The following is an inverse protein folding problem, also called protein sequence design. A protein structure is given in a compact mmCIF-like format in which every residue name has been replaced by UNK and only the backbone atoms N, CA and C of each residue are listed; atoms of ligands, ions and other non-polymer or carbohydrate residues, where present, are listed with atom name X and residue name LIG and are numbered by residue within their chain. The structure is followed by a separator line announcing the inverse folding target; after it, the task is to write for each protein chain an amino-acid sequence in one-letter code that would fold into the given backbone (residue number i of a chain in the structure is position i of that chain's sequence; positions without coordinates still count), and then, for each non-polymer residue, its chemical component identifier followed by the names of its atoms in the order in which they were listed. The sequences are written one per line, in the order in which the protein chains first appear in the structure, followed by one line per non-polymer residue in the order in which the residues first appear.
data_IF_896236968386
#
_entry.id   IF_896236968386
#
_cell.length_a   1.000
_cell.length_b   1.000
_cell.length_c   1.000
_cell.angle_alpha   90.00
_cell.angle_beta   90.00
_cell.angle_gamma   90.00
#
_symmetry.space_group_name_H-M   'P 1'
#
loop_
_entity.id
_entity.type
_entity.pdbx_description
1 polymer ?
#
# COMPACT_ATOMS: atom_id res chain seq x y z
N UNK A 1 -45.89 -65.42 10.46
CA UNK A 1 -45.12 -65.30 9.09
C UNK A 1 -44.83 -63.47 8.99
N UNK A 2 -43.57 -62.91 10.00
CA UNK A 2 -43.26 -61.66 9.71
C UNK A 2 -42.40 -61.50 9.17
N UNK A 3 -41.85 -60.45 7.44
CA UNK A 3 -40.97 -60.72 7.44
C UNK A 3 -40.17 -60.06 7.33
N UNK A 4 -38.66 -60.00 8.01
CA UNK A 4 -38.03 -58.37 8.21
C UNK A 4 -37.27 -58.08 6.77
N UNK A 5 -37.78 -56.82 6.49
CA UNK A 5 -36.56 -56.29 5.70
C UNK A 5 -35.46 -55.49 6.18
N UNK A 6 -34.02 -56.38 5.86
CA UNK A 6 -33.07 -55.52 6.78
C UNK A 6 -32.82 -54.06 5.47
N UNK A 7 -32.57 -53.27 6.24
CA UNK A 7 -32.19 -52.23 5.91
C UNK A 7 -30.67 -52.16 5.31
N UNK A 8 -30.18 -51.54 4.58
CA UNK A 8 -28.75 -51.78 4.13
C UNK A 8 -27.72 -50.27 4.71
N UNK A 9 -27.38 -50.15 5.36
CA UNK A 9 -26.47 -48.96 6.07
C UNK A 9 -25.90 -48.04 4.71
N UNK A 10 -26.00 -47.25 4.56
CA UNK A 10 -25.03 -46.26 3.79
C UNK A 10 -23.34 -46.62 4.00
N UNK A 11 -22.55 -46.97 3.00
CA UNK A 11 -21.55 -46.76 3.13
C UNK A 11 -20.48 -45.65 3.34
N UNK A 12 -19.30 -45.24 4.30
CA UNK A 12 -19.08 -44.00 4.07
C UNK A 12 -18.89 -43.34 3.61
N UNK A 13 -19.14 -41.48 3.60
CA UNK A 13 -18.84 -41.05 2.48
C UNK A 13 -17.25 -40.65 2.57
N UNK A 14 -17.10 -40.54 0.98
CA UNK A 14 -15.43 -40.09 0.58
C UNK A 14 -14.98 -38.56 1.45
N UNK A 15 -14.48 -39.11 2.07
CA UNK A 15 -13.25 -37.88 2.24
C UNK A 15 -12.97 -36.98 1.15
N UNK A 16 -13.61 -35.44 1.38
CA UNK A 16 -13.00 -34.44 -0.06
C UNK A 16 -11.55 -34.87 0.06
N UNK A 17 -11.51 -35.18 -0.74
CA UNK A 17 -9.53 -34.57 -0.97
C UNK A 17 -9.14 -33.55 -0.99
N UNK A 18 -8.09 -33.62 0.18
CA UNK A 18 -7.31 -32.29 0.81
C UNK A 18 -6.61 -32.08 -0.61
N UNK A 19 -7.16 -30.67 -1.20
CA UNK A 19 -6.16 -29.86 -1.90
C UNK A 19 -5.30 -29.82 -1.67
N UNK A 20 -3.56 -30.33 -2.11
CA UNK A 20 -2.69 -29.95 -1.94
C UNK A 20 -2.58 -28.25 -1.72
N UNK A 21 -2.23 -27.80 -0.21
CA UNK A 21 -1.91 -26.61 0.29
C UNK A 21 -1.20 -25.54 -1.10
N UNK A 22 -1.97 -24.35 -1.45
CA UNK A 22 -0.89 -23.77 -2.03
C UNK A 22 0.22 -23.13 -1.66
N UNK A 23 1.50 -23.52 -1.85
CA UNK A 23 2.48 -23.07 -1.52
C UNK A 23 3.24 -21.64 -1.92
N UNK A 24 2.32 -21.14 -3.21
CA UNK A 24 2.65 -19.93 -3.90
C UNK A 24 1.97 -19.11 -3.96
N UNK A 25 1.61 -18.00 -2.77
CA UNK A 25 0.42 -17.15 -2.78
C UNK A 25 1.14 -15.88 -3.79
N UNK A 26 2.31 -15.61 -4.24
CA UNK A 26 3.06 -14.22 -4.87
C UNK A 26 3.49 -14.96 -5.96
N UNK A 27 3.51 -14.25 -7.29
CA UNK A 27 3.94 -14.39 -8.62
C UNK A 27 4.70 -13.19 -9.15
N UNK A 28 5.72 -13.11 -9.44
CA UNK A 28 6.68 -12.24 -9.90
C UNK A 28 5.98 -11.77 -11.45
N UNK A 29 5.53 -10.49 -11.81
CA UNK A 29 5.77 -10.34 -13.11
C UNK A 29 6.85 -9.87 -13.25
N UNK A 30 7.39 -10.47 -14.84
CA UNK A 30 8.37 -10.35 -15.70
C UNK A 30 8.55 -9.73 -17.27
N UNK A 31 9.01 -8.96 -17.56
CA UNK A 31 9.09 -8.89 -18.60
C UNK A 31 9.51 -10.07 -19.49
N UNK A 32 9.17 -10.41 -20.97
CA UNK A 32 9.29 -11.57 -21.44
C UNK A 32 10.41 -12.11 -22.28
N UNK A 33 11.72 -10.95 -21.68
CA UNK A 33 13.20 -11.20 -22.74
C UNK A 33 13.60 -12.06 -21.26
N UNK A 34 13.22 -12.49 -20.25
CA UNK A 34 14.33 -13.54 -19.63
C UNK A 34 15.17 -12.70 -18.52
N UNK A 35 15.76 -11.74 -18.77
CA UNK A 35 16.94 -10.83 -18.32
C UNK A 35 16.46 -10.00 -17.17
N UNK A 36 17.44 -10.08 -16.00
CA UNK A 36 16.87 -9.08 -14.89
C UNK A 36 17.46 -8.19 -15.66
N UNK A 37 17.02 -7.15 -15.89
CA UNK A 37 17.62 -5.56 -16.59
C UNK A 37 17.16 -4.38 -15.88
N UNK A 38 18.27 -4.45 -14.75
CA UNK A 38 18.07 -3.47 -13.88
C UNK A 38 17.75 -2.42 -14.86
N UNK A 39 16.89 -1.73 -14.78
CA UNK A 39 17.03 -0.35 -15.84
C UNK A 39 16.61 0.75 -14.94
N UNK A 40 18.14 1.11 -15.32
CA UNK A 40 18.79 2.37 -15.06
C UNK A 40 17.53 3.39 -14.99
N UNK A 41 17.59 4.22 -14.23
CA UNK A 41 16.42 5.50 -14.04
C UNK A 41 16.27 6.31 -14.82
N UNK A 42 17.12 6.43 -16.07
CA UNK A 42 17.68 7.16 -17.69
C UNK A 42 16.45 6.65 -18.52
N UNK A 43 15.36 6.32 -18.31
CA UNK A 43 14.65 6.51 -19.32
C UNK A 43 12.95 6.89 -19.02
N UNK A 44 13.15 8.01 -18.62
CA UNK A 44 11.61 8.72 -18.95
C UNK A 44 11.20 9.17 -19.94
N UNK A 45 10.54 8.88 -20.94
CA UNK A 45 10.28 9.39 -22.29
C UNK A 45 10.42 10.94 -22.29
N UNK A 46 11.20 11.44 -23.12
CA UNK A 46 11.29 12.36 -23.34
C UNK A 46 10.11 13.18 -23.66
N UNK A 47 8.77 13.47 -23.62
CA UNK A 47 8.39 14.29 -23.85
C UNK A 47 6.87 14.11 -22.56
N UNK A 48 7.43 14.92 -21.35
CA UNK A 48 6.66 15.78 -20.67
C UNK A 48 6.68 16.95 -21.52
N UNK A 49 4.88 17.62 -21.67
CA UNK A 49 5.19 19.03 -22.47
C UNK A 49 5.74 19.78 -21.71
N UNK A 50 6.20 20.86 -22.19
CA UNK A 50 6.98 21.96 -21.77
C UNK A 50 6.21 22.98 -20.72
N UNK A 51 4.58 23.05 -20.79
CA UNK A 51 3.68 23.49 -19.67
C UNK A 51 4.28 22.93 -18.55
N UNK A 52 4.56 21.70 -18.09
CA UNK A 52 4.91 21.20 -16.63
C UNK A 52 6.75 22.03 -16.01
N UNK A 53 7.57 22.95 -16.88
CA UNK A 53 8.84 23.41 -16.69
C UNK A 53 8.63 24.76 -16.28
N UNK A 54 7.22 25.39 -16.17
CA UNK A 54 7.09 26.87 -15.87
C UNK A 54 6.90 27.19 -14.56
N UNK A 55 6.26 26.04 -13.18
CA UNK A 55 5.70 26.80 -12.03
C UNK A 55 6.69 26.12 -11.26
N UNK A 56 8.01 25.69 -11.12
CA UNK A 56 8.52 25.28 -10.22
C UNK A 56 9.45 26.38 -9.51
N UNK A 57 8.69 28.46 -9.17
CA UNK A 57 9.29 28.94 -8.80
C UNK A 57 8.22 30.39 -7.87
N UNK A 58 7.47 29.47 -7.15
CA UNK A 58 6.68 30.17 -5.99
C UNK A 58 7.07 29.32 -4.89
N UNK A 59 7.90 29.28 -4.21
CA UNK A 59 8.28 28.65 -2.59
C UNK A 59 7.15 29.94 -2.01
N UNK A 60 5.97 30.01 -1.97
CA UNK A 60 5.72 30.44 -0.69
C UNK A 60 5.83 28.82 0.57
N UNK A 61 5.03 29.71 1.75
CA UNK A 61 5.18 28.64 2.78
C UNK A 61 3.98 27.37 2.83
N UNK A 62 4.51 26.59 1.87
CA UNK A 62 3.27 25.47 1.43
C UNK A 62 3.45 24.81 2.60
N UNK A 63 2.27 24.18 3.52
CA UNK A 63 1.94 23.64 4.50
C UNK A 63 2.40 21.97 3.95
N UNK A 64 3.41 21.53 5.23
CA UNK A 64 3.47 20.28 4.43
C UNK A 64 2.25 19.30 5.03
N UNK A 65 1.78 19.19 5.77
CA UNK A 65 0.68 18.62 5.51
C UNK A 65 -0.96 19.45 5.08
N UNK A 66 -1.58 19.13 4.34
CA UNK A 66 -2.87 19.39 4.01
C UNK A 66 -3.83 18.12 4.16
N UNK A 67 -5.05 18.83 4.49
CA UNK A 67 -7.00 17.78 4.76
C UNK A 67 -7.75 18.09 3.71
N UNK A 68 -8.20 16.98 3.08
CA UNK A 68 -9.03 16.76 1.87
C UNK A 68 -9.52 15.84 2.13
N UNK A 69 -10.83 15.34 1.03
CA UNK A 69 -11.66 13.90 0.82
C UNK A 69 -11.20 13.25 -0.36
N UNK A 70 -10.86 12.54 -0.81
CA UNK A 70 -11.06 11.63 -2.17
C UNK A 70 -12.06 10.88 -2.68
N UNK A 71 -13.01 11.12 -3.95
CA UNK A 71 -13.80 11.02 -3.89
C UNK A 71 -15.18 11.39 -3.09
N UNK A 72 -15.48 12.14 -2.01
CA UNK A 72 -15.65 12.17 -1.23
C UNK A 72 -15.83 12.15 0.11
N UNK A 73 -14.81 10.89 0.20
CA UNK A 73 -14.48 10.33 1.82
C UNK A 73 -12.76 10.53 2.17
N UNK A 74 -13.38 11.01 3.21
CA UNK A 74 -12.25 10.89 4.18
C UNK A 74 -11.14 10.09 4.41
N UNK A 75 -11.40 8.79 4.13
CA UNK A 75 -10.21 7.79 3.78
C UNK A 75 -9.61 7.98 2.86
N UNK A 76 -8.69 8.75 2.84
CA UNK A 76 -8.14 9.14 1.15
C UNK A 76 -6.69 8.14 1.59
N UNK A 77 -6.17 7.46 2.42
CA UNK A 77 -5.17 6.59 2.13
C UNK A 77 -6.01 5.22 1.40
N UNK A 78 -7.16 4.96 1.58
CA UNK A 78 -7.52 4.16 0.63
C UNK A 78 -7.47 4.34 -0.99
N UNK A 79 -7.50 5.74 -1.25
CA UNK A 79 -7.81 5.96 -2.70
C UNK A 79 -6.66 6.18 -3.26
N UNK A 80 -5.52 6.48 -2.61
CA UNK A 80 -3.78 7.22 -2.93
C UNK A 80 -3.31 6.48 -2.24
N UNK A 81 -2.18 5.93 -3.62
CA UNK A 81 -0.96 5.33 -3.27
C UNK A 81 0.07 6.17 -3.87
N UNK A 82 1.42 6.42 -2.44
CA UNK A 82 2.47 7.04 -2.78
C UNK A 82 3.23 5.82 -3.39
N UNK A 83 4.05 5.76 -4.08
CA UNK A 83 5.37 4.97 -4.10
C UNK A 83 6.93 6.17 -4.94
N UNK A 84 7.66 6.06 -4.35
CA UNK A 84 8.52 7.03 -4.57
C UNK A 84 8.18 8.35 -4.61
N UNK A 85 8.16 8.93 -6.15
CA UNK A 85 8.06 10.50 -6.55
C UNK A 85 6.81 10.49 -7.38
N UNK A 86 5.96 8.99 -7.53
CA UNK A 86 4.54 8.89 -7.84
C UNK A 86 3.46 9.37 -7.08
N UNK A 87 2.48 9.78 -7.06
CA UNK A 87 1.07 9.74 -6.42
C UNK A 87 0.16 8.94 -7.30
N UNK A 88 0.05 7.87 -6.94
CA UNK A 88 -1.46 7.06 -8.18
C UNK A 88 -2.35 7.32 -7.14
N UNK A 89 -3.58 7.90 -8.41
CA UNK A 89 -4.94 8.02 -8.06
C UNK A 89 -5.78 7.97 -9.12
N UNK A 90 -7.37 7.80 -8.46
CA UNK A 90 -8.15 7.46 -9.25
C UNK A 90 -8.10 7.89 -10.77
N UNK A 91 -8.62 7.42 -11.60
CA UNK A 91 -8.58 7.92 -13.36
C UNK A 91 -10.11 8.74 -13.03
N UNK A 92 -11.09 8.34 -11.83
CA UNK A 92 -12.37 9.59 -12.07
C UNK A 92 -12.21 10.40 -11.16
N UNK A 93 -11.38 11.21 -10.97
CA UNK A 93 -10.83 12.55 -10.22
C UNK A 93 -11.55 13.08 -11.53
N UNK A 94 -12.06 14.83 -10.66
CA UNK A 94 -11.86 15.50 -11.35
C UNK A 94 -10.98 16.96 -11.58
N UNK A 95 -11.15 17.75 -12.65
CA UNK A 95 -9.64 18.59 -12.51
C UNK A 95 -9.57 19.44 -11.28
N UNK A 96 -10.82 19.71 -10.54
CA UNK A 96 -10.70 20.24 -9.33
C UNK A 96 -9.90 19.64 -8.03
N UNK A 97 -9.95 18.44 -7.88
CA UNK A 97 -9.47 17.50 -7.43
C UNK A 97 -8.21 17.32 -7.07
N UNK A 98 -7.78 17.22 -8.44
CA UNK A 98 -6.10 16.61 -9.01
C UNK A 98 -5.70 18.23 -8.60
N UNK A 99 -5.69 19.62 -9.22
CA UNK A 99 -5.11 20.43 -8.62
C UNK A 99 -5.21 20.76 -6.98
N UNK A 100 -6.06 19.75 -6.61
CA UNK A 100 -5.75 20.19 -4.94
C UNK A 100 -5.04 19.26 -4.41
N UNK A 101 -4.69 18.01 -5.09
CA UNK A 101 -4.12 17.04 -5.35
C UNK A 101 -2.46 17.22 -5.27
N UNK A 102 -1.97 18.19 -6.04
CA UNK A 102 -0.63 19.19 -6.78
C UNK A 102 -0.50 20.01 -5.82
N UNK A 103 -2.15 21.01 -5.24
CA UNK A 103 -1.16 21.86 -4.19
C UNK A 103 -0.75 21.43 -3.04
N UNK A 104 -1.16 19.72 -2.72
CA UNK A 104 -0.94 18.69 -1.53
C UNK A 104 0.34 18.56 -1.39
N UNK A 105 1.00 17.65 -2.80
CA UNK A 105 2.20 17.17 -3.06
C UNK A 105 2.97 17.79 -3.89
N UNK A 106 4.31 17.91 -3.71
CA UNK A 106 5.57 17.82 -4.79
C UNK A 106 5.80 16.47 -5.24
N UNK A 107 4.42 15.66 -5.75
CA UNK A 107 4.74 14.12 -6.51
C UNK A 107 4.74 14.20 -8.16
N UNK A 108 4.58 13.71 -8.58
CA UNK A 108 4.21 13.13 -10.20
C UNK A 108 3.11 12.23 -9.74
N UNK A 109 1.35 13.02 -10.57
CA UNK A 109 0.28 12.61 -10.50
C UNK A 109 0.62 11.59 -11.33
N UNK A 110 -0.26 10.32 -10.80
CA UNK A 110 -0.40 9.25 -12.42
C UNK A 110 -1.58 8.75 -11.65
N UNK A 111 -2.68 8.53 -12.91
CA UNK A 111 -4.44 8.57 -12.76
C UNK A 111 -4.12 7.26 -13.13
N UNK A 112 -4.49 6.01 -12.10
CA UNK A 112 -4.41 4.41 -12.48
C UNK A 112 -5.53 4.06 -11.52
N UNK A 113 -5.92 2.44 -12.21
CA UNK A 113 -7.02 2.00 -12.04
C UNK A 113 -6.79 0.47 -11.71
N UNK A 114 -6.91 -0.66 -10.67
CA UNK A 114 -6.27 -1.75 -10.27
C UNK A 114 -7.49 -2.62 -10.39
N UNK A 115 -7.35 -3.47 -12.00
CA UNK A 115 -8.36 -4.16 -11.79
C UNK A 115 -10.10 -3.62 -12.21
N UNK A 116 -9.58 -1.98 -12.84
CA UNK A 116 -10.73 -1.15 -12.64
C UNK A 116 -11.15 -0.70 -11.44
N UNK A 117 -10.56 -1.37 -10.40
CA UNK A 117 -10.94 -0.53 -9.14
C UNK A 117 -10.29 0.95 -8.77
N UNK A 118 -10.76 1.98 -8.28
CA UNK A 118 -10.77 2.69 -7.65
C UNK A 118 -9.68 2.92 -6.20
N UNK A 119 -9.59 1.76 -5.63
CA UNK A 119 -9.01 2.05 -4.13
C UNK A 119 -7.64 1.48 -4.18
N UNK A 120 -7.00 2.67 -4.72
CA UNK A 120 -5.66 2.34 -5.05
C UNK A 120 -4.42 2.20 -4.28
N UNK A 121 -4.79 2.41 -3.04
CA UNK A 121 -3.97 2.96 -1.64
C UNK A 121 -4.16 0.79 -0.74
N UNK A 122 -5.66 0.62 -0.84
CA UNK A 122 -5.84 -0.36 -0.58
C UNK A 122 -5.35 -1.63 -1.13
N UNK A 123 -5.15 -1.95 -2.63
CA UNK A 123 -4.91 -2.30 -3.55
C UNK A 123 -3.04 -2.44 -3.95
N UNK A 124 -2.49 -1.50 -3.84
CA UNK A 124 -0.95 -1.47 -4.43
C UNK A 124 -0.59 -0.72 -3.47
N UNK A 125 1.09 -0.87 -3.20
CA UNK A 125 1.74 -0.09 -2.17
C UNK A 125 3.41 -0.62 -2.86
N UNK A 126 4.55 0.06 -2.76
CA UNK A 126 5.94 0.01 -2.58
C UNK A 126 6.84 1.20 -2.56
N UNK A 127 8.11 0.63 -3.15
CA UNK A 127 9.32 2.29 -2.97
C UNK A 127 9.81 2.07 -4.01
N UNK A 128 10.85 2.95 -3.95
CA UNK A 128 11.80 3.21 -5.59
C UNK A 128 11.78 2.05 -5.42
N UNK A 129 11.78 0.63 -5.34
CA UNK A 129 12.23 -0.19 -6.06
C UNK A 129 11.35 -1.52 -6.96
N UNK A 130 10.04 -1.35 -5.93
CA UNK A 130 9.63 -2.37 -6.77
C UNK A 130 7.99 -1.73 -5.72
N UNK A 131 6.66 -2.26 -6.37
CA UNK A 131 5.69 -2.40 -6.66
C UNK A 131 5.07 -3.60 -6.35
N UNK A 132 3.94 -3.72 -5.03
CA UNK A 132 3.07 -5.05 -5.06
C UNK A 132 1.79 -4.46 -5.27
N UNK A 133 1.49 -5.51 -6.04
CA UNK A 133 0.11 -5.31 -6.50
C UNK A 133 -1.35 -6.25 -6.03
N UNK A 134 -2.66 -6.07 -5.80
CA UNK A 134 -3.64 -7.48 -5.86
C UNK A 134 -3.72 -8.06 -7.17
N UNK A 135 -4.19 -9.21 -6.82
CA UNK A 135 -4.67 -10.21 -8.26
C UNK A 135 -5.30 -9.89 -9.27
N UNK A 136 -6.34 -8.99 -8.85
CA UNK A 136 -7.51 -8.34 -9.26
C UNK A 136 -6.77 -7.46 -10.71
N UNK A 137 -5.62 -7.27 -10.94
CA UNK A 137 -4.61 -6.39 -11.91
C UNK A 137 -4.60 -7.35 -13.11
N UNK A 138 -4.87 -6.66 -13.90
CA UNK A 138 -4.78 -6.66 -15.32
C UNK A 138 -3.64 -6.97 -15.77
N UNK A 139 -3.41 -7.83 -17.20
CA UNK A 139 -2.26 -8.02 -17.46
C UNK A 139 -1.64 -6.34 -18.61
N UNK A 140 -2.73 -5.65 -18.84
CA UNK A 140 -2.66 -4.15 -18.88
C UNK A 140 -1.81 -3.63 -17.90
N UNK A 141 -2.85 -3.83 -16.89
CA UNK A 141 -2.17 -2.67 -15.53
C UNK A 141 -0.87 -3.07 -15.06
N UNK A 142 -0.30 -4.50 -15.05
CA UNK A 142 0.63 -4.95 -14.66
C UNK A 142 1.89 -4.62 -15.62
N UNK A 143 1.50 -4.34 -17.19
CA UNK A 143 2.55 -3.94 -18.25
C UNK A 143 2.87 -2.32 -17.85
N UNK A 144 1.37 -1.26 -17.56
CA UNK A 144 1.72 -0.45 -17.10
C UNK A 144 2.91 0.08 -15.94
N UNK A 145 1.98 -0.61 -14.77
CA UNK A 145 3.33 -0.84 -13.21
C UNK A 145 4.76 -1.32 -13.53
N UNK A 146 5.03 -2.08 -14.60
CA UNK A 146 6.45 -2.29 -14.60
C UNK A 146 6.94 -1.27 -15.55
N UNK A 147 6.59 -0.41 -16.18
CA UNK A 147 7.20 0.63 -16.92
C UNK A 147 7.70 1.17 -15.36
N UNK A 148 7.06 1.36 -14.36
CA UNK A 148 7.79 2.24 -13.31
C UNK A 148 9.08 1.35 -12.52
N UNK A 149 8.64 0.01 -12.28
CA UNK A 149 9.44 -0.95 -11.55
C UNK A 149 9.37 -2.01 -11.74
N UNK A 150 10.12 -3.16 -10.67
CA UNK A 150 9.91 -4.67 -10.53
C UNK A 150 8.26 -4.91 -9.89
N UNK A 151 7.33 -5.85 -10.29
CA UNK A 151 6.10 -5.59 -9.82
C UNK A 151 6.12 -7.17 -9.45
N UNK A 152 5.75 -7.34 -7.64
CA UNK A 152 4.88 -8.88 -7.19
C UNK A 152 3.30 -8.66 -7.52
N UNK A 153 2.67 -9.48 -7.58
CA UNK A 153 1.49 -10.08 -7.20
C UNK A 153 1.28 -10.70 -6.39
N UNK A 154 0.13 -10.10 -5.30
CA UNK A 154 -0.53 -11.07 -4.38
C UNK A 154 -1.42 -11.76 -4.57
N UNK A 155 -1.07 -12.98 -4.60
CA UNK A 155 -2.51 -13.94 -4.95
C UNK A 155 -2.96 -15.06 -4.10
N UNK A 156 -4.04 -15.72 -4.22
CA UNK A 156 -4.70 -16.12 -3.55
C UNK A 156 -5.34 -15.79 -2.42
N UNK A 157 -6.48 -14.79 -2.54
CA UNK A 157 -7.66 -14.86 -1.67
C UNK A 157 -7.01 -13.98 -0.43
N UNK A 158 -6.19 -13.16 -0.47
CA UNK A 158 -5.65 -12.01 0.64
C UNK A 158 -4.51 -11.29 -0.23
N UNK A 159 -5.23 -10.50 -0.92
CA UNK A 159 -4.79 -10.05 -2.27
C UNK A 159 -4.47 -8.65 -2.14
N UNK A 160 -5.23 -7.34 -0.90
CA UNK A 160 -5.20 -5.90 -1.04
C UNK A 160 -3.29 -5.64 -0.38
N UNK A 161 -2.86 -5.64 -1.20
CA UNK A 161 -1.62 -5.40 -0.89
C UNK A 161 -1.34 -4.09 -0.18
N UNK A 162 -2.18 -3.32 -0.09
CA UNK A 162 -1.65 -2.02 0.48
C UNK A 162 -2.53 -1.83 1.58
N UNK A 163 -3.07 -2.76 1.95
CA UNK A 163 -4.14 -3.27 2.73
C UNK A 163 -3.26 -4.13 4.16
N UNK A 164 -2.28 -4.97 3.83
CA UNK A 164 -1.57 -6.19 3.96
C UNK A 164 -0.37 -6.07 4.32
N UNK A 165 0.57 -4.79 4.09
CA UNK A 165 1.82 -4.15 4.04
C UNK A 165 1.83 -2.94 3.69
N UNK A 166 2.88 -2.55 4.86
CA UNK A 166 3.42 -0.95 4.76
C UNK A 166 4.76 -0.99 4.63
N UNK A 167 5.34 0.13 3.67
CA UNK A 167 6.76 -0.04 3.29
C UNK A 167 7.68 1.48 2.61
N UNK A 168 8.39 1.76 3.38
CA UNK A 168 9.76 2.67 2.99
C UNK A 168 10.78 2.26 2.25
N UNK A 169 11.63 2.97 1.81
CA UNK A 169 12.86 2.87 1.00
C UNK A 169 14.11 1.49 2.00
N UNK A 170 13.96 1.42 3.35
CA UNK A 170 14.55 0.75 4.24
C UNK A 170 14.03 -0.64 4.58
N UNK A 171 12.96 -0.97 4.69
CA UNK A 171 12.07 -1.99 5.13
C UNK A 171 10.58 -1.94 4.81
N UNK A 172 10.14 -3.39 5.48
CA UNK A 172 8.45 -3.62 4.87
C UNK A 172 8.01 -4.27 6.26
N UNK A 173 6.74 -3.87 6.50
CA UNK A 173 5.96 -5.24 7.55
C UNK A 173 4.48 -5.81 6.99
N UNK A 174 5.04 -6.91 7.00
CA UNK A 174 3.82 -7.48 5.89
C UNK A 174 2.96 -8.51 7.03
N UNK A 175 1.73 -8.72 6.35
CA UNK A 175 0.66 -9.25 7.17
C UNK A 175 1.16 -10.34 7.50
N UNK A 176 0.62 -11.33 8.63
CA UNK A 176 0.85 -12.47 9.06
C UNK A 176 -0.02 -13.69 8.26
N UNK A 177 -0.43 -12.83 7.53
CA UNK A 177 -1.39 -13.73 6.58
C UNK A 177 -0.95 -14.06 5.20
N UNK A 178 -0.21 -13.28 4.35
CA UNK A 178 1.04 -13.93 3.69
C UNK A 178 1.53 -15.16 4.53
N UNK A 179 1.91 -15.80 3.20
CA UNK A 179 2.59 -17.38 3.25
C UNK A 179 4.20 -16.82 3.24
N UNK A 180 5.18 -17.32 4.20
CA UNK A 180 6.73 -16.87 4.28
C UNK A 180 7.27 -17.03 2.59
N UNK A 181 7.07 -17.64 1.78
CA UNK A 181 7.67 -17.72 0.82
C UNK A 181 7.03 -16.09 0.19
N UNK A 182 5.96 -15.41 -0.35
CA UNK A 182 5.34 -14.42 -0.54
C UNK A 182 6.10 -13.02 0.09
N UNK A 183 6.65 -13.15 1.94
CA UNK A 183 7.12 -11.94 2.38
C UNK A 183 8.59 -11.99 1.62
N UNK A 184 9.24 -13.34 1.49
CA UNK A 184 10.08 -13.14 0.65
C UNK A 184 10.38 -12.94 -0.94
N UNK A 185 9.59 -13.16 -1.38
CA UNK A 185 9.26 -12.42 -2.71
C UNK A 185 8.98 -10.65 -2.60
N UNK A 186 8.21 -10.61 -2.08
CA UNK A 186 7.60 -8.82 -1.34
C UNK A 186 9.55 -8.09 -1.16
N UNK A 187 10.08 -8.80 -0.05
CA UNK A 187 11.49 -8.56 0.56
C UNK A 187 12.33 -8.00 -0.99
N UNK A 188 12.26 -9.30 -2.01
CA UNK A 188 13.34 -9.66 -2.94
C UNK A 188 12.95 -8.59 -4.31
N UNK A 189 11.47 -7.79 -4.47
CA UNK A 189 11.35 -7.16 -5.05
C UNK A 189 11.47 -5.82 -4.35
N UNK A 190 11.05 -5.20 -3.79
CA UNK A 190 11.27 -4.34 -3.12
C UNK A 190 12.52 -3.99 -2.26
N UNK A 191 13.30 -4.63 -2.35
CA UNK A 191 14.67 -4.63 -2.20
C UNK A 191 14.86 -4.46 -0.44
N UNK A 192 14.72 -4.83 0.28
CA UNK A 192 14.31 -4.42 1.58
C UNK A 192 14.60 -5.56 2.31
N UNK A 193 14.66 -5.27 3.43
CA UNK A 193 14.03 -6.13 4.80
C UNK A 193 12.42 -6.17 5.05
N UNK A 194 12.28 -7.71 5.10
CA UNK A 194 10.69 -7.71 5.14
C UNK A 194 10.18 -8.18 6.50
N UNK A 195 9.88 -8.02 7.67
CA UNK A 195 9.23 -8.61 8.38
C UNK A 195 7.22 -9.06 8.43
N UNK A 196 7.05 -9.99 8.80
CA UNK A 196 5.83 -10.69 9.11
C UNK A 196 5.39 -10.36 11.02
N UNK A 197 4.24 -9.26 10.69
CA UNK A 197 3.97 -9.21 12.05
C UNK A 197 2.48 -8.54 11.79
N UNK A 198 1.49 -9.06 12.94
CA UNK A 198 0.27 -7.52 13.35
C UNK A 198 1.10 -6.67 13.95
N UNK A 199 -0.33 -5.42 13.22
CA UNK A 199 -0.06 -4.46 14.10
C UNK A 199 -0.90 -4.02 15.06
N UNK A 200 -1.17 -3.78 16.04
CA UNK A 200 -1.97 -3.75 17.36
C UNK A 200 -3.17 -5.10 17.41
N UNK A 201 -2.60 -5.83 17.15
CA UNK A 201 -3.54 -7.33 17.17
C UNK A 201 -3.99 -7.39 15.26
N UNK A 202 -4.11 -6.91 14.93
CA UNK A 202 -5.01 -6.62 13.50
C UNK A 202 -3.76 -7.21 12.30
N UNK A 203 -4.71 -7.63 11.34
CA UNK A 203 -3.99 -8.51 10.26
C UNK A 203 -4.08 -7.63 9.08
N UNK A 204 -4.24 -6.52 9.28
CA UNK A 204 -4.22 -5.36 8.11
C UNK A 204 -3.57 -4.45 8.14
N UNK A 205 -2.18 -4.61 8.58
CA UNK A 205 -0.79 -3.93 8.51
C UNK A 205 -1.39 -2.54 8.00
N UNK A 206 -1.15 -2.40 6.57
CA UNK A 206 -0.84 -1.07 6.19
C UNK A 206 -2.39 -0.38 6.24
N UNK A 207 -3.33 -0.21 6.63
CA UNK A 207 -4.51 0.44 7.55
C UNK A 207 -3.65 1.03 8.90
N UNK A 208 -3.42 0.12 9.22
CA UNK A 208 -2.66 0.44 10.55
C UNK A 208 -1.11 0.72 10.61
N UNK A 209 -0.89 1.53 9.76
CA UNK A 209 0.80 1.97 9.49
C UNK A 209 0.61 3.10 8.54
N UNK A 210 1.29 4.70 8.60
CA UNK A 210 1.94 5.22 7.49
C UNK A 210 3.44 5.63 7.78
N UNK A 211 4.07 5.17 6.33
CA UNK A 211 5.97 5.49 6.96
C UNK A 211 5.69 6.28 5.57
N UNK A 212 7.00 6.71 5.67
CA UNK A 212 8.33 7.37 4.83
C UNK A 212 9.48 7.36 5.12
N UNK A 213 10.29 7.94 4.55
CA UNK A 213 11.02 7.51 5.03
C UNK A 213 12.06 8.85 6.10
N UNK A 214 11.22 9.32 6.87
CA UNK A 214 11.51 10.11 8.28
C UNK A 214 11.06 9.59 9.30
N UNK A 215 9.63 8.65 9.42
CA UNK A 215 9.21 7.75 10.22
C UNK A 215 8.01 7.30 9.83
N UNK A 216 7.31 6.94 11.01
CA UNK A 216 6.22 6.17 11.08
C UNK A 216 4.82 6.46 11.95
N UNK A 217 3.95 6.65 11.54
CA UNK A 217 2.68 6.78 12.10
C UNK A 217 1.89 5.51 11.86
N UNK A 218 1.65 5.24 13.62
CA UNK A 218 1.32 4.15 14.08
C UNK A 218 -0.30 3.89 14.65
N UNK A 219 -0.95 2.83 14.41
CA UNK A 219 -2.27 3.25 15.66
C UNK A 219 -1.86 2.94 17.16
N UNK A 220 -2.89 3.48 17.70
CA UNK A 220 -2.83 4.18 18.80
C UNK A 220 -2.22 2.97 19.76
N UNK A 221 -3.01 1.81 19.76
CA UNK A 221 -3.07 0.08 20.71
C UNK A 221 -1.51 -0.58 19.80
N UNK A 222 -0.49 0.51 19.30
CA UNK A 222 0.83 -0.43 18.98
C UNK A 222 1.24 -1.02 20.04
N UNK A 223 1.61 -2.15 20.61
CA UNK A 223 2.43 -2.49 21.47
C UNK A 223 3.71 -2.03 21.54
N UNK A 224 4.45 -1.96 22.49
CA UNK A 224 6.10 -1.18 22.69
C UNK A 224 7.18 -2.17 21.44
N UNK A 225 6.54 -3.66 21.52
CA UNK A 225 7.52 -4.75 21.67
C UNK A 225 6.93 -4.58 19.70
N UNK A 226 6.14 -4.53 19.36
CA UNK A 226 5.54 -4.24 18.21
C UNK A 226 6.12 -2.74 17.08
N UNK A 227 6.03 -1.99 17.89
CA UNK A 227 6.84 -0.90 18.18
C UNK A 227 8.29 -0.67 17.49
N UNK A 228 9.13 -1.67 18.55
CA UNK A 228 10.30 -1.50 18.56
C UNK A 228 10.76 -2.68 17.12
N UNK A 229 9.91 -3.67 16.68
CA UNK A 229 10.19 -4.33 15.80
C UNK A 229 10.10 -3.21 14.32
N UNK A 230 9.07 -2.96 14.27
CA UNK A 230 9.00 -1.75 13.11
C UNK A 230 9.68 -1.01 13.06
N UNK A 231 10.41 -0.13 13.99
CA UNK A 231 11.53 1.14 14.19
C UNK A 231 13.05 -0.09 13.32
N UNK A 232 13.44 -0.88 13.82
CA UNK A 232 13.88 -1.89 13.63
C UNK A 232 14.31 -2.31 12.38
N UNK A 233 13.19 -2.86 11.28
CA UNK A 233 12.42 -2.94 10.10
C UNK A 233 12.96 -1.96 9.26
N UNK A 234 12.34 -0.98 9.24
CA UNK A 234 11.85 0.87 8.73
C UNK A 234 13.21 1.30 8.92
N UNK A 235 13.44 1.54 9.99
CA UNK A 235 15.30 2.20 10.26
C UNK A 235 14.47 3.81 10.53
N UNK A 236 13.47 4.28 10.81
CA UNK A 236 12.49 5.07 11.28
C UNK A 236 11.88 5.34 12.09
N UNK A 237 12.20 6.36 13.52
CA UNK A 237 11.21 6.51 14.75
C UNK A 237 9.68 6.11 14.43
N UNK A 238 9.02 5.26 15.09
CA UNK A 238 8.00 4.87 15.21
C UNK A 238 6.70 5.66 16.14
N UNK A 239 5.88 6.47 16.17
CA UNK A 239 4.73 7.54 16.89
C UNK A 239 3.37 7.08 16.30
N UNK A 240 2.64 7.15 17.81
CA UNK A 240 1.14 6.91 18.03
C UNK A 240 0.37 8.11 17.52
N UNK A 241 -0.49 7.55 16.91
CA UNK A 241 -1.60 8.62 16.36
C UNK A 241 -3.18 8.31 16.17
N UNK A 242 -3.85 9.11 15.49
CA UNK A 242 -5.29 8.82 15.23
C UNK A 242 -4.92 10.05 13.61
N UNK A 243 -6.52 9.70 12.96
CA UNK A 243 -6.78 10.39 12.24
C UNK A 243 -8.37 10.84 12.75
N UNK A 244 -8.66 11.67 11.39
CA UNK A 244 -10.51 11.95 10.58
C UNK A 244 -10.73 11.85 12.27
N UNK A 245 -10.47 12.85 13.26
CA UNK A 245 -11.75 13.01 14.57
C UNK A 245 -11.30 11.68 15.27
N UNK A 246 -10.11 11.15 15.01
CA UNK A 246 -10.11 9.81 16.97
C UNK A 246 -9.63 8.73 15.97
N UNK A 247 -10.09 8.29 14.55
CA UNK A 247 -9.78 6.98 13.75
C UNK A 247 -8.69 6.62 14.16
N UNK A 248 -8.33 5.53 14.35
CA UNK A 248 -7.21 4.55 14.24
C UNK A 248 -6.46 4.08 13.61
N UNK A 249 -7.46 4.11 12.16
CA UNK A 249 -7.13 3.20 11.06
C UNK A 249 -6.15 4.61 10.12
N UNK A 250 -4.97 4.54 11.08
CA UNK A 250 -4.12 5.87 10.35
C UNK A 250 -3.76 5.83 8.90
N UNK A 251 -3.24 4.24 8.26
CA UNK A 251 -3.26 4.40 6.93
C UNK A 251 -4.43 4.26 5.34
N UNK A 252 -5.14 4.21 6.58
CA UNK A 252 -6.64 4.39 5.30
C UNK A 252 -7.07 5.98 5.54
N UNK A 253 -6.67 6.88 6.48
CA UNK A 253 -7.19 8.09 6.48
C UNK A 253 -6.13 9.18 6.46
N UNK A 254 -4.74 8.68 6.09
CA UNK A 254 -3.50 9.25 5.26
C UNK A 254 -2.67 8.91 4.18
N UNK A 255 -2.07 9.99 3.80
CA UNK A 255 -1.16 9.06 2.51
C UNK A 255 -0.11 10.40 2.72
N UNK A 256 1.36 9.71 2.59
CA UNK A 256 2.21 10.42 2.71
C UNK A 256 3.54 10.02 1.88
N UNK A 257 4.45 11.45 1.53
CA UNK A 257 5.53 11.41 0.70
C UNK A 257 6.53 11.55 2.09
N UNK A 258 7.65 12.02 1.49
CA UNK A 258 8.94 12.38 2.72
C UNK A 258 8.90 13.46 2.97
N UNK A 259 7.97 14.35 2.36
CA UNK A 259 7.66 15.94 2.15
C UNK A 259 6.23 16.47 2.29
N UNK A 260 5.59 15.80 2.37
CA UNK A 260 3.94 16.01 2.04
C UNK A 260 2.79 14.57 2.55
N UNK A 261 1.72 15.41 3.15
CA UNK A 261 0.81 14.22 4.00
C UNK A 261 -0.44 14.90 3.18
N UNK A 262 -0.97 13.72 2.77
CA UNK A 262 -2.82 14.14 2.92
C UNK A 262 -3.40 13.30 4.04
N UNK A 263 -4.24 14.44 4.75
CA UNK A 263 -5.00 13.89 5.44
C UNK A 263 -6.28 13.57 5.34
N UNK A 264 -7.41 12.62 5.88
CA UNK A 264 -9.01 12.92 5.68
C UNK A 264 -9.40 14.32 6.32
N UNK A 265 -9.96 14.81 5.72
CA UNK A 265 -11.40 16.13 6.11
C UNK A 265 -11.77 15.59 7.69
N UNK A 266 -11.80 16.29 8.82
CA UNK A 266 -12.08 16.30 10.07
C UNK A 266 -11.13 15.90 10.82
N UNK A 267 -9.69 15.82 10.36
CA UNK A 267 -8.62 15.63 11.39
C UNK A 267 -8.45 17.40 11.81
N UNK A 268 -8.37 16.92 13.21
CA UNK A 268 -7.82 17.97 14.01
C UNK A 268 -6.25 18.01 14.42
N UNK A 269 -6.56 19.70 14.84
CA UNK A 269 -4.82 20.45 14.72
C UNK A 269 -3.96 19.55 15.43
N UNK A 270 -4.10 18.98 16.88
CA UNK A 270 -3.77 17.94 17.60
C UNK A 270 -3.34 16.81 16.84
N UNK A 271 -4.04 16.49 16.11
CA UNK A 271 -3.81 14.76 15.46
C UNK A 271 -2.86 15.46 14.25
N UNK A 272 -2.83 16.44 13.16
CA UNK A 272 -2.37 17.09 12.53
C UNK A 272 -0.63 17.13 12.71
N UNK A 273 -0.81 17.82 14.03
CA UNK A 273 0.40 17.79 14.66
C UNK A 273 1.19 16.52 14.84
N UNK A 274 0.51 15.59 15.50
CA UNK A 274 1.29 14.49 15.70
C UNK A 274 2.18 13.63 14.22
N UNK A 275 0.81 13.83 13.06
CA UNK A 275 1.16 13.10 12.41
C UNK A 275 2.36 14.08 11.11
N UNK A 276 2.53 15.48 11.48
CA UNK A 276 3.49 16.49 11.17
C UNK A 276 4.94 15.62 11.91
N UNK A 277 4.97 15.37 13.07
CA UNK A 277 5.89 15.32 14.18
C UNK A 277 6.40 13.37 13.76
N UNK A 278 5.63 11.97 13.38
CA UNK A 278 5.36 11.09 13.38
C UNK A 278 5.97 10.99 11.92
N UNK A 279 5.80 11.42 10.94
CA UNK A 279 6.33 11.78 9.60
C UNK A 279 7.64 11.96 9.29
N UNK A 280 7.94 13.20 10.02
CA UNK A 280 9.59 14.32 9.79
C UNK A 280 8.88 14.90 9.08
N UNK A 281 7.66 15.51 8.71
CA UNK A 281 7.10 16.70 7.62
C UNK A 281 7.87 18.46 7.97
N UNK A 282 8.87 18.47 9.27
CA UNK A 282 8.71 19.40 9.61
C UNK A 282 10.25 20.53 9.47
#
# INVERSE_FOLDING_TARGET
MHGHSGGVLPGPIPNPEVKPSCVDSCTVARKPTGKFVAVSLSFIPAQIPDYWRSHSETAGDEMAISTGDILGHAQVGVYLSVVDKVLFHPRSLHDAAIEELQSAFDLEMYPFLVGGSSLLGSLLTGNDKGIAVADIATEADLDELTSFSDVVVMESGVNAAGNLMECNAHGAVVSPVVPQGGVEMISEVLGVDAIRSKVAGHDTVGSMLVANGNGVLAHPDVSRSEAESIESVMKVPVMVGTVTFGSPYVGAGCAASDTHALVGSGSTGPELNRIEDALGLI
#
